data_IF_986020819780
#
_entry.id   IF_986020819780
#
_cell.length_a   1.000
_cell.length_b   1.000
_cell.length_c   1.000
_cell.angle_alpha   90.00
_cell.angle_beta   90.00
_cell.angle_gamma   90.00
#
_symmetry.space_group_name_H-M   'P 1'
#
loop_
_entity.id
_entity.type
_entity.pdbx_description
1 polymer ?
#
# COMPACT_ATOMS: atom_id res chain seq x y z
N UNK A 1 -1.83 24.65 -34.37
CA UNK A 1 -1.89 24.30 -32.88
C UNK A 1 -2.49 22.55 -33.51
N UNK A 2 -0.95 21.66 -33.11
CA UNK A 2 -1.16 20.17 -33.63
C UNK A 2 -1.43 20.08 -32.05
N UNK A 3 -2.75 19.21 -32.31
CA UNK A 3 -3.49 18.40 -31.55
C UNK A 3 -2.60 17.00 -31.01
N UNK A 4 -2.06 17.50 -30.22
CA UNK A 4 -1.56 16.22 -29.39
C UNK A 4 -2.13 15.54 -28.90
N UNK A 5 -1.72 13.96 -29.61
CA UNK A 5 -3.26 12.54 -29.41
C UNK A 5 -2.83 12.63 -27.60
N UNK A 6 -3.87 12.34 -26.55
CA UNK A 6 -3.39 11.71 -25.18
C UNK A 6 -2.59 10.62 -25.18
N UNK A 7 -1.31 10.45 -24.60
CA UNK A 7 -0.74 9.23 -24.18
C UNK A 7 -1.96 8.07 -23.91
N UNK A 8 -1.55 6.83 -24.00
CA UNK A 8 -2.35 5.67 -23.60
C UNK A 8 -1.48 5.30 -22.28
N UNK A 9 -2.34 4.33 -21.46
CA UNK A 9 -2.22 4.65 -20.14
C UNK A 9 -0.19 3.38 -19.67
N UNK A 10 -0.22 2.71 -21.27
CA UNK A 10 0.98 2.14 -21.75
C UNK A 10 2.01 3.03 -21.73
N UNK A 11 1.76 3.82 -22.40
CA UNK A 11 2.36 5.16 -22.97
C UNK A 11 3.11 5.67 -21.56
N UNK A 12 2.45 6.30 -20.94
CA UNK A 12 2.23 7.08 -19.98
C UNK A 12 3.19 6.00 -18.93
N UNK A 13 2.86 5.13 -18.56
CA UNK A 13 3.75 4.03 -17.53
C UNK A 13 5.13 4.05 -18.16
N UNK A 14 5.57 3.87 -19.54
CA UNK A 14 6.77 3.42 -19.88
C UNK A 14 7.57 5.24 -20.32
N UNK A 15 7.14 6.27 -20.04
CA UNK A 15 7.29 7.49 -19.43
C UNK A 15 7.94 7.96 -18.26
N UNK A 16 6.68 7.47 -16.93
CA UNK A 16 7.43 7.02 -15.19
C UNK A 16 8.37 6.59 -15.57
N UNK A 17 9.05 5.03 -15.86
CA UNK A 17 10.08 4.13 -15.46
C UNK A 17 11.12 4.58 -16.25
N UNK A 18 11.37 5.32 -17.76
CA UNK A 18 11.85 6.68 -18.06
C UNK A 18 12.37 7.20 -16.78
N UNK A 19 11.36 8.46 -16.18
CA UNK A 19 11.86 9.26 -15.77
C UNK A 19 12.52 8.67 -14.21
N UNK A 20 11.84 7.59 -13.34
CA UNK A 20 12.26 6.81 -12.46
C UNK A 20 13.52 5.62 -12.45
N UNK A 21 14.38 5.43 -13.72
CA UNK A 21 15.28 4.91 -14.26
C UNK A 21 14.91 3.26 -13.88
N UNK A 22 13.63 3.27 -13.66
CA UNK A 22 13.12 1.65 -13.63
C UNK A 22 13.30 0.82 -15.02
N UNK A 23 14.05 -0.07 -15.15
CA UNK A 23 14.27 -0.94 -15.92
C UNK A 23 15.41 -0.45 -17.11
N UNK A 24 15.72 -1.10 -18.02
CA UNK A 24 17.01 -0.61 -19.08
C UNK A 24 16.91 0.71 -20.07
N UNK A 25 15.79 1.53 -19.69
CA UNK A 25 15.81 2.65 -20.67
C UNK A 25 16.52 3.64 -20.39
N UNK A 26 17.15 4.35 -21.44
CA UNK A 26 18.42 5.05 -21.24
C UNK A 26 18.28 6.51 -21.81
N UNK A 27 16.99 6.88 -22.35
CA UNK A 27 16.91 8.30 -21.92
C UNK A 27 16.14 8.94 -21.15
N UNK A 28 16.51 9.80 -20.81
CA UNK A 28 15.14 10.79 -20.09
C UNK A 28 14.44 10.91 -20.49
N UNK A 29 12.98 11.35 -20.08
CA UNK A 29 11.99 11.65 -20.77
C UNK A 29 11.95 13.16 -20.80
N UNK A 30 11.16 13.78 -21.92
CA UNK A 30 11.43 15.84 -21.58
C UNK A 30 9.94 15.82 -21.05
N UNK A 31 10.33 17.35 -20.19
CA UNK A 31 9.43 17.53 -19.68
C UNK A 31 8.06 17.96 -20.12
N UNK A 32 7.79 17.67 -21.17
CA UNK A 32 6.66 17.85 -21.82
C UNK A 32 5.93 16.31 -21.84
N UNK A 33 6.62 15.61 -22.00
CA UNK A 33 6.51 14.18 -21.96
C UNK A 33 5.68 13.50 -20.60
N UNK A 34 6.90 14.00 -19.49
CA UNK A 34 6.47 14.05 -17.90
C UNK A 34 5.19 14.37 -17.74
N UNK A 35 4.29 15.71 -18.42
CA UNK A 35 3.14 16.15 -17.95
C UNK A 35 2.12 15.58 -18.75
N UNK A 36 2.65 15.23 -19.89
CA UNK A 36 1.39 14.09 -20.63
C UNK A 36 1.36 13.09 -19.81
N UNK A 37 2.31 12.08 -19.60
CA UNK A 37 1.86 11.12 -18.73
C UNK A 37 1.40 11.14 -17.23
N UNK A 38 1.51 12.34 -16.67
CA UNK A 38 0.48 12.90 -15.64
C UNK A 38 -0.54 13.01 -15.75
N UNK A 39 -1.08 13.35 -16.77
CA UNK A 39 -2.45 13.92 -17.49
C UNK A 39 -3.02 12.48 -17.57
N UNK A 40 -2.37 11.45 -18.10
CA UNK A 40 -3.15 10.19 -18.47
C UNK A 40 -3.08 9.03 -17.21
N UNK A 41 -1.99 9.01 -16.69
CA UNK A 41 -1.94 7.98 -15.52
C UNK A 41 -3.13 9.08 -14.21
N UNK A 42 -3.05 10.18 -14.54
CA UNK A 42 -4.30 11.03 -13.19
C UNK A 42 -3.02 10.85 -11.89
N UNK A 43 -3.97 11.30 -10.72
CA UNK A 43 -2.61 11.47 -9.74
C UNK A 43 -2.84 10.50 -8.83
N UNK A 44 -3.88 9.34 -8.66
CA UNK A 44 -3.98 8.14 -7.86
C UNK A 44 -3.20 7.18 -9.02
N UNK A 45 -3.15 7.13 -9.81
CA UNK A 45 -1.87 5.89 -10.34
C UNK A 45 -0.84 6.67 -10.51
N UNK A 46 -0.42 7.67 -10.46
CA UNK A 46 0.63 8.79 -10.45
C UNK A 46 1.68 8.06 -9.48
N UNK A 47 0.50 8.46 -8.21
CA UNK A 47 0.95 8.14 -6.63
C UNK A 47 1.55 6.79 -6.86
N UNK A 48 0.41 6.09 -6.98
CA UNK A 48 0.72 4.24 -6.72
C UNK A 48 2.28 4.23 -7.36
N UNK A 49 2.45 4.28 -8.63
CA UNK A 49 3.79 4.11 -9.22
C UNK A 49 5.18 4.68 -8.36
N UNK A 50 4.54 6.11 -7.73
CA UNK A 50 5.76 6.55 -6.99
C UNK A 50 5.94 5.78 -5.46
N UNK A 51 4.67 5.38 -4.99
CA UNK A 51 4.95 4.66 -3.95
C UNK A 51 5.86 3.06 -4.13
N UNK A 52 5.45 2.31 -5.39
CA UNK A 52 6.22 1.45 -5.43
C UNK A 52 7.98 2.12 -5.53
N UNK A 53 8.18 2.60 -6.47
CA UNK A 53 9.56 3.06 -6.46
C UNK A 53 10.07 3.28 -5.43
N UNK A 54 9.40 3.77 -4.49
CA UNK A 54 10.30 4.25 -2.85
C UNK A 54 10.05 3.37 -1.92
N UNK A 55 9.12 2.18 -2.07
CA UNK A 55 9.27 0.80 -1.34
C UNK A 55 9.97 -0.40 -2.32
N UNK A 56 11.10 0.46 -3.19
CA UNK A 56 11.17 -0.71 -3.95
C UNK A 56 11.23 -1.87 -4.75
N UNK A 57 9.77 -1.88 -4.67
CA UNK A 57 8.30 -2.95 -4.78
C UNK A 57 8.27 -3.08 -6.61
N UNK A 58 8.76 -4.15 -6.97
CA UNK A 58 8.67 -4.07 -8.69
C UNK A 58 7.41 -3.60 -9.45
N UNK A 59 7.90 -2.90 -10.22
CA UNK A 59 6.92 -2.32 -11.19
C UNK A 59 6.96 -2.93 -12.55
N UNK A 60 6.67 -4.17 -12.03
CA UNK A 60 7.00 -5.44 -13.16
C UNK A 60 6.84 -5.23 -14.17
N UNK A 61 7.33 -6.12 -15.27
CA UNK A 61 6.73 -5.69 -16.78
C UNK A 61 5.49 -6.30 -16.91
N UNK A 62 4.76 -6.19 -16.21
CA UNK A 62 3.30 -6.38 -16.69
C UNK A 62 2.36 -4.65 -17.01
N UNK A 63 3.54 -3.76 -16.81
CA UNK A 63 3.02 -2.53 -17.11
C UNK A 63 3.55 -1.99 -18.93
N UNK A 64 4.63 -3.37 -19.07
CA UNK A 64 5.76 -2.59 -19.44
C UNK A 64 6.30 -3.56 -21.06
N UNK A 65 6.03 -4.63 -20.51
CA UNK A 65 6.34 -5.96 -21.55
C UNK A 65 5.40 -6.05 -22.57
N UNK A 66 5.52 -5.71 -23.82
CA UNK A 66 4.99 -5.78 -24.64
C UNK A 66 3.36 -5.83 -25.27
N UNK A 67 2.96 -5.37 -23.78
CA UNK A 67 1.21 -5.17 -24.11
C UNK A 67 1.37 -4.18 -25.41
N UNK A 68 0.39 -4.83 -26.23
CA UNK A 68 -0.28 -4.17 -27.29
C UNK A 68 -0.61 -2.34 -27.26
N UNK A 69 0.46 -1.92 -27.25
CA UNK A 69 0.18 -0.48 -27.06
C UNK A 69 -1.43 0.25 -28.19
N UNK A 70 -1.95 0.79 -27.41
CA UNK A 70 -3.33 1.04 -28.75
C UNK A 70 -4.34 -0.01 -28.62
N UNK A 71 -3.89 -1.08 -28.13
CA UNK A 71 -4.75 -1.92 -28.16
C UNK A 71 -5.80 -1.99 -26.93
N UNK A 72 -7.12 -1.33 -27.37
CA UNK A 72 -8.21 -0.85 -26.20
C UNK A 72 -8.45 -2.01 -25.10
N UNK A 73 -8.88 -3.29 -25.14
CA UNK A 73 -9.09 -4.60 -25.00
C UNK A 73 -7.80 -4.45 -23.90
N UNK A 74 -6.04 -4.10 -23.89
CA UNK A 74 -5.05 -4.89 -23.09
C UNK A 74 -5.12 -3.41 -22.47
N UNK A 75 -5.19 -2.03 -23.01
CA UNK A 75 -5.22 -0.95 -21.98
C UNK A 75 -6.45 -0.96 -20.58
N UNK A 76 -7.64 -1.13 -21.47
CA UNK A 76 -8.85 -0.93 -20.32
C UNK A 76 -8.50 -2.31 -18.97
N UNK A 77 -7.69 -3.84 -19.55
CA UNK A 77 -7.33 -4.37 -18.54
C UNK A 77 -6.32 -4.18 -17.69
N UNK A 78 -5.22 -3.16 -18.03
CA UNK A 78 -4.24 -2.70 -17.79
C UNK A 78 -4.73 -1.81 -16.49
N UNK A 79 -5.79 -0.67 -17.22
CA UNK A 79 -5.93 0.27 -16.10
C UNK A 79 -7.01 -0.42 -15.09
N UNK A 80 -7.80 -1.63 -15.30
CA UNK A 80 -8.78 -2.36 -13.95
C UNK A 80 -7.46 -2.81 -13.40
N UNK A 81 -6.39 -3.63 -13.60
CA UNK A 81 -5.17 -3.88 -12.85
C UNK A 81 -4.79 -2.56 -12.00
N UNK A 82 -4.43 -1.90 -12.55
CA UNK A 82 -3.72 -0.11 -11.97
C UNK A 82 -4.67 -0.18 -10.68
N UNK A 83 -5.99 0.09 -11.01
CA UNK A 83 -7.25 0.24 -10.27
C UNK A 83 -7.22 -0.62 -9.04
N UNK A 84 -7.28 -1.84 -9.35
CA UNK A 84 -7.78 -2.79 -8.24
C UNK A 84 -6.40 -2.65 -7.33
N UNK A 85 -5.02 -3.09 -7.88
CA UNK A 85 -4.00 -2.38 -7.09
C UNK A 85 -3.30 -1.15 -6.06
N UNK A 86 -3.68 -0.25 -6.89
CA UNK A 86 -3.93 1.17 -6.05
C UNK A 86 -4.61 1.05 -5.00
N UNK A 87 -5.89 0.49 -5.21
CA UNK A 87 -6.29 0.71 -3.67
C UNK A 87 -6.55 -0.43 -2.46
N UNK A 88 -5.90 -1.48 -3.28
CA UNK A 88 -6.17 -2.91 -2.36
C UNK A 88 -5.06 -3.25 -1.58
N UNK A 89 -3.46 -2.33 -2.49
CA UNK A 89 -1.96 -2.72 -1.93
C UNK A 89 -1.84 -2.28 -0.52
N UNK A 90 -2.27 -2.06 -0.16
CA UNK A 90 -2.16 -1.36 1.78
C UNK A 90 -1.20 -1.29 2.04
N UNK A 91 -0.80 -2.76 2.62
CA UNK A 91 0.72 -2.79 2.52
C UNK A 91 1.57 -1.11 2.02
N UNK A 92 1.76 -1.66 0.47
CA UNK A 92 2.78 -0.82 0.33
C UNK A 92 2.04 0.43 0.89
N UNK A 93 1.25 1.18 0.52
CA UNK A 93 0.94 2.01 1.39
C UNK A 93 1.27 3.12 2.79
N UNK A 94 0.94 1.59 3.40
CA UNK A 94 1.55 1.71 4.76
C UNK A 94 3.26 2.03 4.80
N UNK A 95 3.65 0.97 4.21
CA UNK A 95 5.11 1.38 4.19
C UNK A 95 5.52 2.23 3.43
N UNK A 96 4.97 3.26 2.52
CA UNK A 96 5.30 4.57 2.22
C UNK A 96 5.26 5.31 3.45
N UNK A 97 3.83 5.34 4.15
CA UNK A 97 3.86 6.08 5.41
C UNK A 97 5.00 5.78 6.51
N UNK A 98 5.56 4.78 6.30
CA UNK A 98 6.26 4.58 7.00
C UNK A 98 7.80 5.25 6.81
N UNK A 99 8.53 5.48 5.47
CA UNK A 99 9.22 5.92 5.25
C UNK A 99 9.50 6.98 4.82
N UNK A 100 8.04 7.62 4.93
CA UNK A 100 8.51 9.21 4.54
C UNK A 100 8.36 9.87 5.95
N UNK A 101 7.56 9.22 6.92
CA UNK A 101 7.91 9.48 7.95
C UNK A 101 9.54 10.04 8.87
N UNK A 102 10.12 8.99 8.44
CA UNK A 102 11.47 8.43 8.75
C UNK A 102 12.50 9.57 7.98
N UNK A 103 12.23 10.05 6.44
CA UNK A 103 12.61 10.97 5.45
C UNK A 103 12.81 12.65 6.34
N UNK A 104 10.91 12.91 6.57
CA UNK A 104 10.95 14.06 7.46
C UNK A 104 11.28 13.63 8.82
N UNK A 105 11.09 13.17 9.38
CA UNK A 105 12.50 13.31 10.91
C UNK A 105 13.92 13.83 10.52
N UNK A 106 14.03 12.37 9.41
CA UNK A 106 15.86 12.75 9.16
C UNK A 106 16.16 14.23 8.32
N UNK A 107 15.26 15.07 7.26
CA UNK A 107 15.04 16.20 7.17
C UNK A 107 15.27 17.29 8.18
N UNK A 108 13.98 17.19 9.27
CA UNK A 108 14.26 17.75 10.52
C UNK A 108 15.21 17.54 11.31
N UNK A 109 16.10 16.64 11.55
CA UNK A 109 17.10 16.59 12.09
C UNK A 109 18.34 17.56 11.66
N UNK A 110 18.39 17.30 10.33
CA UNK A 110 19.07 18.23 9.64
C UNK A 110 19.19 19.51 9.46
N UNK A 111 18.05 19.78 9.52
CA UNK A 111 17.70 21.50 9.45
C UNK A 111 17.33 21.83 8.06
N UNK A 112 16.26 20.76 7.21
CA UNK A 112 16.52 20.89 5.74
C UNK A 112 15.31 20.90 5.49
N UNK A 113 14.74 21.01 4.56
CA UNK A 113 13.07 21.19 3.99
C UNK A 113 12.09 19.44 3.61
N UNK A 114 11.65 19.31 4.68
CA UNK A 114 10.81 17.80 4.22
C UNK A 114 10.59 17.60 3.01
N UNK A 115 10.93 16.46 2.87
CA UNK A 115 10.67 15.78 1.13
C UNK A 115 8.92 16.27 0.65
N UNK A 116 9.07 16.00 -0.71
CA UNK A 116 7.74 16.09 -0.97
C UNK A 116 6.87 14.79 -1.23
N UNK A 117 5.97 14.69 -0.17
CA UNK A 117 5.12 13.26 0.22
C UNK A 117 4.11 13.10 -0.98
N UNK A 118 4.03 11.81 -1.13
CA UNK A 118 3.09 11.04 -2.34
C UNK A 118 1.87 11.38 -1.27
N UNK A 119 0.83 11.41 -2.46
CA UNK A 119 -0.30 11.71 -1.90
C UNK A 119 -1.40 10.53 -2.21
N UNK A 120 -1.35 10.13 -1.09
CA UNK A 120 -2.55 8.58 -0.45
C UNK A 120 -3.64 9.05 -0.78
N UNK A 121 -4.62 8.26 -1.89
CA UNK A 121 -5.77 8.33 -2.10
C UNK A 121 -6.32 8.04 -1.12
N UNK A 122 -8.06 9.11 -1.11
CA UNK A 122 -8.81 8.53 0.13
C UNK A 122 -9.66 7.71 0.68
N UNK A 123 -9.80 7.07 -0.07
CA UNK A 123 -10.39 5.45 0.52
C UNK A 123 -9.16 4.35 1.09
N UNK A 124 -8.04 4.70 0.48
CA UNK A 124 -6.80 3.70 0.79
C UNK A 124 -6.83 4.34 2.24
N UNK A 125 -6.55 5.85 2.79
CA UNK A 125 -6.47 6.87 4.28
C UNK A 125 -7.61 6.13 5.35
N UNK A 126 -8.51 6.34 4.36
CA UNK A 126 -9.84 5.74 5.18
C UNK A 126 -9.53 4.11 5.97
N UNK A 127 -9.13 3.28 4.91
CA UNK A 127 -8.72 1.44 5.50
C UNK A 127 -7.87 1.68 5.92
N UNK A 128 -6.70 2.34 6.05
CA UNK A 128 -5.30 2.53 6.58
C UNK A 128 -5.87 2.85 8.32
N UNK A 129 -6.41 3.97 8.49
CA UNK A 129 -7.30 4.78 9.67
C UNK A 129 -8.02 3.43 10.20
N UNK A 130 -8.92 2.68 9.27
CA UNK A 130 -9.76 1.32 10.07
C UNK A 130 -8.78 0.55 10.58
N UNK A 131 -7.95 0.37 9.82
CA UNK A 131 -6.87 -1.06 10.12
C UNK A 131 -6.15 -0.43 11.73
N UNK A 132 -5.74 0.89 12.03
CA UNK A 132 -4.98 1.53 12.89
C UNK A 132 -6.08 1.40 14.51
N UNK A 133 -7.51 1.71 13.82
CA UNK A 133 -7.81 1.85 14.48
C UNK A 133 -8.70 0.71 15.38
N UNK A 134 -8.74 -0.46 14.59
CA UNK A 134 -9.15 -2.15 14.94
C UNK A 134 -7.39 -2.55 15.97
N UNK A 135 -6.36 -2.35 15.10
CA UNK A 135 -5.34 -2.74 16.06
C UNK A 135 -5.18 -2.27 17.84
N UNK A 136 -5.37 -0.82 17.49
CA UNK A 136 -5.34 -0.44 19.06
C UNK A 136 -6.48 -0.33 19.68
N UNK A 137 -7.70 -1.04 19.63
CA UNK A 137 -9.14 -1.55 20.25
C UNK A 137 -8.12 -3.14 20.69
N UNK A 138 -7.63 -3.55 19.85
CA UNK A 138 -7.12 -5.17 20.22
C UNK A 138 -6.07 -5.28 21.43
N UNK A 139 -5.18 -4.00 21.21
CA UNK A 139 -3.96 -3.66 22.46
C UNK A 139 -4.56 -3.23 23.30
N UNK A 140 -6.06 -2.60 23.76
CA UNK A 140 -6.60 -2.51 24.83
C UNK A 140 -7.19 -3.25 25.26
N UNK A 141 -8.09 -4.05 24.57
CA UNK A 141 -8.65 -5.47 25.18
C UNK A 141 -7.97 -6.19 25.84
N UNK A 142 -6.65 -6.61 25.10
CA UNK A 142 -5.65 -7.77 26.04
C UNK A 142 -5.40 -7.17 27.75
N UNK A 143 -5.46 -6.00 27.52
CA UNK A 143 -5.15 -4.87 29.23
C UNK A 143 -6.09 -4.94 30.32
N UNK A 144 -7.22 -5.12 29.77
CA UNK A 144 -9.00 -5.20 30.50
C UNK A 144 -8.98 -6.06 31.20
N UNK A 145 -8.53 -7.14 30.92
CA UNK A 145 -9.33 -8.86 31.29
C UNK A 145 -9.21 -9.44 32.26
N UNK A 146 -7.83 -8.31 33.37
CA UNK A 146 -7.24 -8.71 35.28
C UNK A 146 -7.57 -7.77 36.31
N UNK A 147 -9.32 -6.77 35.86
CA UNK A 147 -9.32 -6.55 36.79
C UNK A 147 -10.83 -5.88 36.93
N UNK A 148 -11.41 -7.07 37.91
CA UNK A 148 -12.82 -6.99 38.65
C UNK A 148 -13.87 -7.58 37.97
N UNK A 149 -14.00 -8.98 38.28
CA UNK A 149 -15.33 -9.96 38.78
C UNK A 149 -14.82 -10.74 40.11
N UNK A 150 -15.01 -10.14 41.82
CA UNK A 150 -15.16 -10.66 42.55
C UNK A 150 -16.72 -11.20 42.34
N UNK A 151 -16.69 -12.77 42.58
CA UNK A 151 -17.91 -13.66 43.32
C UNK A 151 -18.79 -14.73 42.13
N UNK A 152 -17.23 -15.75 41.54
CA UNK A 152 -17.93 -16.96 41.15
C UNK A 152 -17.88 -17.57 41.90
N UNK A 153 -19.16 -18.80 42.11
CA UNK A 153 -19.06 -20.01 42.74
C UNK A 153 -17.92 -20.78 42.83
N UNK A 154 -17.54 -21.77 43.45
CA UNK A 154 -15.80 -22.64 43.56
C UNK A 154 -16.65 -23.70 42.49
N UNK A 155 -15.51 -23.94 41.85
CA UNK A 155 -15.72 -25.27 40.90
C UNK A 155 -16.02 -26.47 41.40
N UNK A 156 -17.60 -27.17 40.97
CA UNK A 156 -17.63 -28.47 41.54
C UNK A 156 -16.95 -29.24 41.76
N UNK A 157 -16.73 -30.09 42.65
CA UNK A 157 -15.84 -31.19 42.73
C UNK A 157 -16.17 -32.69 41.56
N UNK A 158 -15.23 -32.95 40.78
CA UNK A 158 -15.21 -33.60 39.77
C UNK A 158 -15.15 -35.60 41.21
N UNK A 159 -16.55 -36.58 40.26
CA UNK A 159 -16.51 -37.24 40.89
C UNK A 159 -15.24 -38.00 41.03
N UNK A 160 -14.58 -38.68 41.89
CA UNK A 160 -12.97 -39.38 42.15
C UNK A 160 -13.60 -41.20 42.04
N UNK A 161 -13.47 -41.06 40.43
CA UNK A 161 -13.54 -42.62 40.18
C UNK A 161 -12.04 -43.34 40.89
N UNK A 162 -11.93 -43.54 41.83
CA UNK A 162 -11.15 -44.15 42.39
C UNK A 162 -11.54 -46.11 43.32
N UNK A 163 -11.72 -46.47 41.72
CA UNK A 163 -11.82 -48.10 41.73
C UNK A 163 -11.00 -48.60 42.46
N UNK A 164 -10.09 -49.18 43.69
CA UNK A 164 -9.09 -49.13 44.52
C UNK A 164 -9.41 -49.89 45.94
N UNK A 165 -10.25 -50.63 46.02
CA UNK A 165 -11.02 -51.51 47.63
C UNK A 165 -9.98 -52.44 47.83
N UNK A 166 -8.71 -52.72 48.13
CA UNK A 166 -8.28 -53.95 48.70
C UNK A 166 -8.81 -54.89 49.97
N UNK A 167 -9.07 -55.06 50.25
CA UNK A 167 -9.08 -56.56 51.60
C UNK A 167 -9.81 -56.01 53.02
N UNK A 168 -10.27 -57.36 53.74
CA UNK A 168 -9.29 -58.29 53.88
C UNK A 168 -9.94 -59.56 53.08
#
# INVERSE_FOLDING_TARGET
MEVQRPLSLGEAARVFCRLHGVGRATTPPSPAQIAAAQAALGPDYWAYLRARVLTEKPITAYFIGDQRLGDAEAERGLAERLRVRCYDDIETWEEVAEKEREAVEQARFAGREPPDLIPVPGKVREEIERRMRVKAERGRGARGGQAGRAGGPPPAPKPDEGGGGPKP
#
